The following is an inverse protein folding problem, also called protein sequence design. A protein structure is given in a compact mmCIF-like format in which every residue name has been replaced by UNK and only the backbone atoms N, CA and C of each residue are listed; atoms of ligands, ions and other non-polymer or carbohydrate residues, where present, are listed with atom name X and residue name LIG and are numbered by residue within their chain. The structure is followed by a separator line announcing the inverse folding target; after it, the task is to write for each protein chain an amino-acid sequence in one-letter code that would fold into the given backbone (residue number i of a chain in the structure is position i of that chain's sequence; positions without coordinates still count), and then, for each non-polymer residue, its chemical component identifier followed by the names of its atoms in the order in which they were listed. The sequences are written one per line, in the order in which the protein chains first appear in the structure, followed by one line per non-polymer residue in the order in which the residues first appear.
data_IF_833745800111
#
_entry.id   IF_833745800111
#
_cell.length_a   1.000
_cell.length_b   1.000
_cell.length_c   1.000
_cell.angle_alpha   90.00
_cell.angle_beta   90.00
_cell.angle_gamma   90.00
#
_symmetry.space_group_name_H-M   'P 1'
#
loop_
_entity.id
_entity.type
_entity.pdbx_description
1 polymer ?
#
# COMPACT_ATOMS: atom_id res chain seq x y z
N UNK A 1 18.57 8.16 -33.55
CA UNK A 1 18.11 7.89 -32.17
C UNK A 1 16.26 7.98 -33.03
N UNK A 2 16.01 6.14 -32.89
CA UNK A 2 15.38 5.08 -33.32
C UNK A 2 14.47 4.47 -32.29
N UNK A 3 15.15 4.32 -31.06
CA UNK A 3 14.52 3.23 -29.69
C UNK A 3 13.31 4.02 -28.90
N UNK A 4 12.67 5.33 -29.46
CA UNK A 4 11.69 5.42 -28.76
C UNK A 4 10.21 5.02 -29.46
N UNK A 5 10.69 4.56 -30.89
CA UNK A 5 9.32 3.82 -31.26
C UNK A 5 9.29 2.18 -31.21
N UNK A 6 9.88 2.01 -30.34
CA UNK A 6 9.94 -0.19 -29.88
C UNK A 6 9.09 -0.16 -28.77
N UNK A 7 9.17 1.04 -27.73
CA UNK A 7 8.88 0.99 -26.21
C UNK A 7 7.23 1.45 -26.72
N UNK A 8 6.65 1.65 -27.26
CA UNK A 8 5.02 2.53 -27.47
C UNK A 8 4.38 1.10 -27.16
N UNK A 9 4.42 -0.13 -28.06
CA UNK A 9 3.45 -1.08 -28.07
C UNK A 9 3.71 -1.83 -26.94
N UNK A 10 4.71 -2.01 -26.38
CA UNK A 10 5.12 -3.01 -24.63
C UNK A 10 4.43 -2.11 -23.86
N UNK A 11 4.56 -0.54 -23.89
CA UNK A 11 3.75 -0.10 -23.05
C UNK A 11 2.22 -0.17 -23.19
N UNK A 12 1.96 0.21 -24.26
CA UNK A 12 0.18 0.19 -24.53
C UNK A 12 -0.20 -1.31 -24.17
N UNK A 13 0.54 -2.22 -24.43
CA UNK A 13 0.10 -3.74 -23.99
C UNK A 13 -0.22 -4.06 -22.29
N UNK A 14 1.01 -3.46 -21.63
CA UNK A 14 1.54 -3.16 -20.18
C UNK A 14 0.27 -2.55 -19.46
N UNK A 15 -0.05 -1.67 -20.15
CA UNK A 15 -1.77 -0.71 -19.73
C UNK A 15 -2.55 -1.61 -19.71
N UNK A 16 -2.75 -2.34 -21.01
CA UNK A 16 -3.97 -3.19 -21.14
C UNK A 16 -4.24 -4.49 -20.34
N UNK A 17 -3.56 -5.03 -20.20
CA UNK A 17 -2.83 -6.39 -18.88
C UNK A 17 -3.88 -5.41 -17.65
N UNK A 18 -3.21 -4.34 -17.15
CA UNK A 18 -3.08 -3.78 -15.95
C UNK A 18 -4.67 -3.29 -16.07
N UNK A 19 -5.28 -2.63 -16.88
CA UNK A 19 -6.70 -2.18 -17.07
C UNK A 19 -7.44 -3.33 -17.19
N UNK A 20 -7.37 -4.69 -17.54
CA UNK A 20 -8.00 -6.19 -17.52
C UNK A 20 -7.85 -6.71 -15.79
N UNK A 21 -6.75 -6.58 -15.47
CA UNK A 21 -6.07 -7.33 -14.49
C UNK A 21 -7.21 -6.38 -13.28
N UNK A 22 -6.99 -4.94 -13.17
CA UNK A 22 -7.86 -4.24 -12.37
C UNK A 22 -9.49 -4.69 -12.37
N UNK A 23 -9.97 -5.01 -13.70
CA UNK A 23 -11.52 -5.28 -13.92
C UNK A 23 -12.11 -7.02 -13.75
N UNK A 24 -10.89 -7.65 -13.47
CA UNK A 24 -11.25 -9.16 -12.84
C UNK A 24 -10.91 -8.75 -11.31
N UNK A 25 -12.17 -9.39 -10.42
CA UNK A 25 -12.23 -9.17 -9.16
C UNK A 25 -11.48 -9.85 -8.02
N UNK A 26 -11.06 -10.95 -8.68
CA UNK A 26 -9.61 -11.30 -8.03
C UNK A 26 -8.30 -11.21 -8.14
N UNK A 27 -8.10 -10.65 -9.58
CA UNK A 27 -7.03 -10.36 -9.51
C UNK A 27 -6.77 -8.79 -9.20
N UNK A 28 -7.91 -7.83 -9.07
CA UNK A 28 -7.60 -6.97 -8.42
C UNK A 28 -7.53 -6.94 -7.00
N UNK A 29 -8.09 -8.00 -6.15
CA UNK A 29 -7.84 -8.02 -4.69
C UNK A 29 -6.33 -8.74 -4.76
N UNK A 30 -5.99 -9.41 -5.38
CA UNK A 30 -4.60 -10.02 -5.06
C UNK A 30 -3.69 -8.95 -5.16
N UNK A 31 -3.53 -8.18 -6.79
CA UNK A 31 -2.83 -7.54 -6.84
C UNK A 31 -2.60 -6.20 -5.86
N UNK A 32 -3.98 -5.92 -5.67
CA UNK A 32 -3.72 -4.76 -4.57
C UNK A 32 -3.25 -4.83 -3.36
N UNK A 33 -3.92 -6.15 -2.86
CA UNK A 33 -2.97 -6.87 -1.63
C UNK A 33 -1.16 -7.01 -1.93
N UNK A 34 -0.95 -7.63 -2.47
CA UNK A 34 0.25 -7.60 -3.17
C UNK A 34 1.20 -6.30 -3.08
N UNK A 35 0.60 -5.71 -3.64
CA UNK A 35 1.33 -3.59 -3.93
C UNK A 35 1.29 -3.22 -2.57
N UNK A 36 0.19 -3.42 -1.97
CA UNK A 36 0.14 -3.06 -0.71
C UNK A 36 1.37 -3.51 0.29
N UNK A 37 1.41 -4.73 0.41
CA UNK A 37 2.35 -6.01 1.48
C UNK A 37 3.85 -5.20 0.67
N UNK A 38 3.94 -5.28 -0.59
CA UNK A 38 5.59 -4.45 -1.16
C UNK A 38 5.70 -2.98 -0.87
N UNK A 39 4.98 -2.38 -1.06
CA UNK A 39 4.71 -1.02 -0.31
C UNK A 39 5.18 -0.83 1.39
N UNK A 40 4.75 -1.30 1.85
CA UNK A 40 4.71 -1.91 3.46
C UNK A 40 6.45 -2.37 3.50
N UNK A 41 6.96 -3.16 2.84
CA UNK A 41 8.24 -3.62 2.57
C UNK A 41 9.04 -3.01 2.26
N UNK A 42 9.44 -2.10 1.29
CA UNK A 42 9.87 -0.98 0.41
C UNK A 42 10.24 0.12 1.40
N UNK A 43 9.03 0.34 2.08
CA UNK A 43 8.96 1.63 3.31
C UNK A 43 10.01 1.14 4.31
N UNK A 44 9.73 -0.07 4.92
CA UNK A 44 11.05 -0.88 5.95
C UNK A 44 12.48 -0.77 5.67
N UNK A 45 12.48 -1.05 4.22
CA UNK A 45 14.16 -1.30 3.32
C UNK A 45 14.73 0.32 3.39
N UNK A 46 13.80 1.57 2.88
CA UNK A 46 14.40 2.65 2.88
C UNK A 46 14.82 3.51 3.51
N UNK A 47 14.09 3.18 4.95
CA UNK A 47 13.74 3.75 6.29
C UNK A 47 14.89 3.06 7.13
N UNK A 48 15.56 2.11 6.98
CA UNK A 48 16.57 1.13 6.94
C UNK A 48 15.80 0.59 8.40
N UNK A 49 14.83 0.45 8.92
CA UNK A 49 13.89 -0.06 9.61
C UNK A 49 14.30 -1.72 9.40
N UNK A 50 14.38 -2.24 8.03
CA UNK A 50 14.25 -3.22 7.59
C UNK A 50 15.03 -4.36 8.68
N UNK A 51 16.18 -3.56 9.04
CA UNK A 51 17.76 -4.25 9.92
C UNK A 51 17.74 -4.15 11.14
N UNK A 52 16.46 -3.46 11.68
CA UNK A 52 16.07 -2.97 13.29
C UNK A 52 15.11 -4.26 13.46
N UNK A 53 13.89 -4.54 12.66
CA UNK A 53 12.79 -4.86 13.07
C UNK A 53 13.06 -6.84 12.91
N UNK A 54 12.24 -7.29 13.54
CA UNK A 54 12.50 -9.18 13.81
C UNK A 54 11.91 -9.41 12.61
N UNK A 55 12.38 -10.59 11.66
CA UNK A 55 11.73 -11.01 10.61
C UNK A 55 10.06 -11.52 11.22
N UNK A 56 9.58 -11.34 11.88
CA UNK A 56 8.31 -12.12 12.12
C UNK A 56 7.41 -10.57 12.43
N UNK A 57 7.54 -9.73 12.77
CA UNK A 57 7.31 -8.01 12.64
C UNK A 57 7.50 -7.95 11.14
N UNK A 58 8.21 -7.66 10.19
CA UNK A 58 7.97 -7.41 8.65
C UNK A 58 7.33 -8.70 8.19
N UNK A 59 7.20 -9.47 8.57
CA UNK A 59 5.94 -10.33 8.14
C UNK A 59 4.66 -9.55 8.59
N UNK A 60 4.52 -9.86 9.64
CA UNK A 60 3.17 -9.41 10.00
C UNK A 60 2.71 -7.60 9.99
N UNK A 61 3.97 -6.52 9.25
CA UNK A 61 3.57 -5.64 8.69
C UNK A 61 3.35 -5.83 7.72
N UNK A 62 3.93 -6.43 6.26
CA UNK A 62 3.16 -6.57 5.32
C UNK A 62 2.08 -7.87 5.30
N UNK A 63 1.65 -8.63 6.04
CA UNK A 63 0.51 -9.57 6.06
C UNK A 63 -0.94 -8.38 6.55
N UNK A 64 -0.53 -7.79 7.19
CA UNK A 64 -1.39 -7.03 7.84
C UNK A 64 -1.88 -5.22 6.28
N UNK A 65 -0.83 -5.25 5.35
CA UNK A 65 -0.92 -4.15 4.77
C UNK A 65 -1.27 -4.64 3.49
N UNK A 66 -1.08 -6.12 3.40
CA UNK A 66 -1.27 -6.99 1.93
C UNK A 66 -3.37 -7.38 2.44
N UNK A 67 -3.52 -7.50 3.41
CA UNK A 67 -5.36 -7.86 3.65
C UNK A 67 -5.88 -6.38 3.79
N UNK A 68 -5.76 -5.54 4.42
CA UNK A 68 -6.09 -4.03 3.68
C UNK A 68 -5.83 -3.50 2.16
N UNK A 69 -5.02 -3.76 2.02
CA UNK A 69 -4.71 -3.57 0.12
C UNK A 69 -5.74 -4.67 -0.44
N UNK A 70 -6.27 -6.03 0.03
CA UNK A 70 -6.77 -6.57 -0.56
C UNK A 70 -8.52 -5.88 -0.55
N UNK A 71 -8.46 -5.80 0.79
CA UNK A 71 -9.71 -5.18 0.98
C UNK A 71 -10.45 -3.53 -0.26
N UNK A 72 -9.43 -2.76 -0.69
CA UNK A 72 -9.38 -2.05 -1.31
C UNK A 72 -9.58 -2.29 -2.60
N UNK A 73 -8.90 -3.53 -2.87
CA UNK A 73 -9.33 -4.18 -4.38
C UNK A 73 -10.18 -4.90 -4.94
N UNK A 74 -10.84 -5.32 -3.52
CA UNK A 74 -12.01 -5.78 -3.80
C UNK A 74 -13.08 -4.76 -3.86
N UNK A 75 -13.38 -3.30 -2.97
CA UNK A 75 -13.97 -2.34 -2.99
C UNK A 75 -13.56 -1.93 -4.16
N UNK A 76 -12.42 -1.21 -4.30
CA UNK A 76 -12.19 0.03 -5.61
C UNK A 76 -12.19 -0.94 -6.92
N UNK A 77 -12.31 -2.58 -7.11
CA UNK A 77 -11.74 -2.93 -8.43
C UNK A 77 -13.01 -2.73 -9.07
N UNK A 78 -13.94 -4.09 -9.92
CA UNK A 78 -14.92 -3.60 -10.82
C UNK A 78 -15.93 -2.86 -10.30
N UNK A 79 -16.47 -3.11 -10.17
CA UNK A 79 -17.74 -2.36 -9.16
C UNK A 79 -17.45 -0.71 -8.77
N UNK A 80 -16.23 0.19 -8.35
CA UNK A 80 -15.77 0.99 -8.71
C UNK A 80 -15.84 2.05 -10.26
N UNK A 81 -15.18 1.19 -10.77
CA UNK A 81 -15.06 1.70 -12.25
C UNK A 81 -16.70 2.02 -12.72
N UNK A 82 -17.56 0.83 -12.76
CA UNK A 82 -18.93 1.29 -13.10
C UNK A 82 -19.88 2.14 -12.19
N UNK A 83 -19.27 2.45 -11.48
CA UNK A 83 -19.55 3.49 -10.68
C UNK A 83 -19.58 4.72 -11.17
N UNK A 84 -18.25 4.97 -11.50
CA UNK A 84 -17.96 6.13 -11.91
C UNK A 84 -18.33 6.52 -13.65
N UNK A 85 -18.56 5.82 -14.07
CA UNK A 85 -19.26 5.71 -15.42
C UNK A 85 -20.61 6.21 -14.71
N UNK A 86 -21.55 5.41 -14.61
CA UNK A 86 -22.77 5.95 -14.00
C UNK A 86 -22.80 7.32 -13.09
N UNK A 87 -21.83 7.81 -12.57
CA UNK A 87 -21.97 8.89 -12.56
C UNK A 87 -21.72 10.06 -13.29
N UNK A 88 -21.45 9.64 -14.78
CA UNK A 88 -21.26 10.50 -15.35
C UNK A 88 -19.68 11.01 -15.24
N UNK A 89 -18.56 10.83 -14.44
CA UNK A 89 -17.11 11.55 -14.39
C UNK A 89 -16.20 11.38 -15.89
N UNK A 90 -16.02 12.52 -16.13
CA UNK A 90 -15.60 12.87 -17.29
C UNK A 90 -13.95 12.34 -17.51
N UNK A 91 -13.27 11.89 -16.72
CA UNK A 91 -12.52 11.06 -16.59
C UNK A 91 -12.27 9.69 -15.72
N UNK A 92 -13.24 8.87 -16.05
CA UNK A 92 -13.45 7.01 -15.46
C UNK A 92 -12.14 6.87 -15.01
N UNK A 93 -11.45 6.56 -16.13
CA UNK A 93 -9.91 5.99 -15.80
C UNK A 93 -8.74 6.71 -15.23
N UNK A 94 -9.04 7.86 -14.90
CA UNK A 94 -7.89 9.02 -14.12
C UNK A 94 -8.57 8.70 -13.03
N UNK A 95 -9.61 8.77 -12.38
CA UNK A 95 -10.05 8.69 -11.11
C UNK A 95 -9.93 7.29 -10.57
N UNK A 96 -10.34 6.35 -11.37
CA UNK A 96 -10.09 4.63 -10.83
C UNK A 96 -8.47 4.55 -10.59
N UNK A 97 -7.72 5.24 -11.46
CA UNK A 97 -6.27 4.87 -11.35
C UNK A 97 -5.46 6.12 -9.76
N UNK A 98 -6.61 6.91 -9.79
CA UNK A 98 -5.97 7.54 -8.70
C UNK A 98 -6.61 7.19 -7.44
N UNK A 99 -7.99 6.67 -7.28
CA UNK A 99 -8.78 6.40 -6.05
C UNK A 99 -8.06 5.04 -5.51
N UNK A 100 -7.70 3.61 -6.60
CA UNK A 100 -7.29 2.23 -6.35
C UNK A 100 -5.94 2.78 -5.30
N UNK A 101 -5.26 3.63 -6.48
CA UNK A 101 -3.98 4.03 -6.31
C UNK A 101 -3.93 4.51 -4.76
N UNK A 102 -4.61 5.33 -4.36
CA UNK A 102 -4.27 6.47 -3.04
C UNK A 102 -4.33 5.13 -1.98
N UNK A 103 -5.79 4.31 -2.38
CA UNK A 103 -6.51 3.17 -1.67
C UNK A 103 -4.80 2.28 -1.05
N UNK A 104 -4.27 1.73 -2.09
CA UNK A 104 -3.69 0.91 -2.27
C UNK A 104 -2.24 1.64 -1.02
N UNK A 105 -2.01 2.43 -1.39
CA UNK A 105 -1.03 3.65 -0.18
C UNK A 105 -1.66 3.80 0.96
N UNK A 106 -2.64 3.75 1.10
CA UNK A 106 -3.28 3.83 2.35
C UNK A 106 -3.43 2.64 3.63
N UNK A 107 -3.42 1.34 2.71
CA UNK A 107 -4.09 0.66 2.98
C UNK A 107 -2.65 -0.45 3.46
N UNK A 108 -1.24 0.09 2.64
CA UNK A 108 -0.14 -0.13 3.13
C UNK A 108 0.88 0.67 4.07
N UNK A 109 0.41 1.65 3.93
CA UNK A 109 0.52 2.59 4.90
C UNK A 109 -0.02 2.07 7.27
N UNK A 110 -1.72 2.19 6.70
CA UNK A 110 -2.10 1.69 7.96
C UNK A 110 -1.87 -0.02 8.01
N UNK A 111 -2.27 -0.67 7.17
CA UNK A 111 -1.66 -2.46 7.70
C UNK A 111 -0.95 -2.42 8.09
N UNK A 112 0.20 -1.57 7.94
CA UNK A 112 1.88 -2.20 8.38
C UNK A 112 1.66 -1.68 9.54
N UNK A 113 1.19 -0.56 9.99
CA UNK A 113 1.43 -0.48 11.53
C UNK A 113 0.35 -1.17 12.49
N UNK A 114 -1.08 -1.82 11.68
CA UNK A 114 -1.88 -2.70 12.66
C UNK A 114 -1.05 -3.71 12.53
N UNK A 115 -0.08 -4.30 11.82
CA UNK A 115 0.13 -5.83 11.85
C UNK A 115 1.79 -5.43 12.47
N UNK A 116 2.29 -4.78 12.60
CA UNK A 116 3.13 -3.89 13.78
C UNK A 116 2.64 -4.03 15.18
N UNK A 117 1.69 -3.52 15.38
CA UNK A 117 1.30 -3.18 16.41
C UNK A 117 0.69 -4.66 17.17
N UNK A 118 -0.11 -5.32 16.19
CA UNK A 118 -0.63 -6.54 17.16
C UNK A 118 0.85 -7.40 17.12
N UNK A 119 1.95 -7.41 16.15
CA UNK A 119 3.36 -8.35 16.58
C UNK A 119 3.87 -8.00 17.84
N UNK A 120 3.99 -6.75 18.52
CA UNK A 120 4.26 -5.58 19.44
C UNK A 120 3.82 -6.24 20.64
N UNK A 121 2.04 -6.58 20.98
CA UNK A 121 1.37 -7.18 21.91
C UNK A 121 1.52 -8.97 21.81
N UNK A 122 1.79 -9.51 21.08
CA UNK A 122 2.56 -10.98 20.89
C UNK A 122 3.99 -11.28 21.54
N UNK A 123 4.60 -10.58 20.73
CA UNK A 123 6.01 -10.38 21.63
C UNK A 123 6.50 -9.98 22.80
N UNK A 124 5.36 -9.24 23.24
CA UNK A 124 5.29 -7.98 24.30
C UNK A 124 6.80 -7.34 24.25
N UNK A 125 7.18 -7.05 23.25
CA UNK A 125 7.95 -5.74 22.64
C UNK A 125 7.77 -4.57 23.00
N UNK A 126 8.25 -3.74 23.71
CA UNK A 126 7.83 -2.43 24.33
C UNK A 126 8.23 -1.46 22.94
N UNK A 127 6.68 -1.01 22.83
CA UNK A 127 6.45 -0.22 21.85
C UNK A 127 7.33 1.04 21.45
N UNK A 128 7.92 2.03 22.78
CA UNK A 128 9.22 2.24 22.53
C UNK A 128 9.86 1.91 22.20
N UNK A 129 10.52 0.96 21.75
CA UNK A 129 12.08 0.77 21.22
C UNK A 129 12.29 0.66 19.92
N UNK A 130 11.01 0.43 19.09
CA UNK A 130 10.86 0.00 17.69
C UNK A 130 9.94 1.74 16.85
N UNK A 131 9.79 2.80 17.97
CA UNK A 131 8.83 3.96 17.65
C UNK A 131 8.15 3.53 16.11
N UNK A 132 6.99 4.37 16.57
CA UNK A 132 5.72 4.46 15.49
C UNK A 132 6.05 5.33 14.23
N UNK A 133 7.12 4.80 13.65
CA UNK A 133 7.84 5.41 13.00
C UNK A 133 7.01 5.05 10.96
N UNK A 134 6.10 4.55 11.17
CA UNK A 134 5.30 4.89 9.94
C UNK A 134 4.42 5.95 9.88
N UNK A 135 4.35 6.91 10.71
CA UNK A 135 3.25 7.88 11.13
C UNK A 135 4.64 8.85 10.79
N UNK A 136 4.95 9.79 9.79
CA UNK A 136 5.61 11.54 9.58
C UNK A 136 4.63 12.28 10.57
N UNK A 137 3.64 11.66 11.56
CA UNK A 137 3.10 12.86 12.13
C UNK A 137 3.36 12.30 13.71
N UNK A 138 3.95 11.43 13.93
CA UNK A 138 4.43 11.00 15.21
C UNK A 138 5.70 11.80 15.94
N UNK A 139 6.18 12.16 14.78
CA UNK A 139 7.62 13.22 15.46
C UNK A 139 7.01 14.03 15.76
N UNK A 140 6.36 14.94 15.58
CA UNK A 140 5.94 16.10 15.94
C UNK A 140 5.49 16.30 17.30
N UNK A 141 4.98 15.02 17.84
CA UNK A 141 4.03 15.33 18.91
C UNK A 141 4.45 14.92 20.72
N UNK A 142 6.21 14.81 20.56
CA UNK A 142 6.84 14.60 21.81
C UNK A 142 7.38 15.73 22.29
N UNK A 143 6.88 16.44 23.16
CA UNK A 143 7.73 17.49 23.65
C UNK A 143 8.80 16.34 24.46
N UNK A 144 10.19 15.89 24.40
CA UNK A 144 11.00 15.85 25.46
C UNK A 144 11.10 16.81 26.71
N UNK A 145 10.12 16.58 27.95
CA UNK A 145 10.51 17.33 29.35
C UNK A 145 11.35 16.74 29.53
N UNK A 146 12.51 16.96 29.37
CA UNK A 146 13.61 16.69 30.80
C UNK A 146 13.67 17.78 31.99
N UNK A 147 13.24 16.56 32.46
CA UNK A 147 13.22 17.57 34.15
C UNK A 147 14.98 17.78 34.72
N UNK A 148 15.29 18.41 34.30
CA UNK A 148 16.69 18.88 35.62
C UNK A 148 16.21 18.74 36.47
#
# INVERSE_FOLDING_TARGET
MKLAGKFNPLLSKGKAALMNAAMDPTLSTLGAGAAAAGLATLGNVVTGQAQEKSPGRLIAEALGAGALGAGVGATLGPGYMSRLVKAGSTSPKAEFALGTGLGVLGAGALGGTIGGGVMNVIQGEDPERYGSSNTLMARTATPTLQYT
#
